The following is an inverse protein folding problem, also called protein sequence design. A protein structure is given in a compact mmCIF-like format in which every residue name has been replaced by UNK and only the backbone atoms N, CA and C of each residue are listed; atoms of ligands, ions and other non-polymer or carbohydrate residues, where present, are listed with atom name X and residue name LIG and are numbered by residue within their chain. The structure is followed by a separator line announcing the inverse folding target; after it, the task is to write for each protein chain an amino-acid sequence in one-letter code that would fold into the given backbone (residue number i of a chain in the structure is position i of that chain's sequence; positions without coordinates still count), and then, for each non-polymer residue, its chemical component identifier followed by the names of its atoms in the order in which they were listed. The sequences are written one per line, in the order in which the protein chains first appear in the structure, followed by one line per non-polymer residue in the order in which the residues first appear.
data_IF_703940925606
#
_entry.id   IF_703940925606
#
_cell.length_a   1.000
_cell.length_b   1.000
_cell.length_c   1.000
_cell.angle_alpha   90.00
_cell.angle_beta   90.00
_cell.angle_gamma   90.00
#
_symmetry.space_group_name_H-M   'P 1'
#
loop_
_entity.id
_entity.type
_entity.pdbx_description
1 polymer ?
#
# COMPACT_ATOMS: atom_id res chain seq x y z
N UNK A 1 25.25 1.05 3.98
CA UNK A 1 24.48 1.87 4.28
C UNK A 1 23.94 3.66 3.50
N UNK A 2 24.55 4.17 2.89
CA UNK A 2 25.06 5.06 1.94
C UNK A 2 23.64 4.89 1.21
N UNK A 3 23.58 3.73 -0.20
CA UNK A 3 22.95 3.11 -0.92
C UNK A 3 21.79 2.70 -0.82
N UNK A 4 21.66 1.97 1.03
CA UNK A 4 20.19 2.17 1.28
C UNK A 4 19.22 2.98 1.46
N UNK A 5 20.09 4.27 2.24
CA UNK A 5 19.41 5.03 2.45
C UNK A 5 18.61 5.98 1.37
N UNK A 6 19.32 6.02 0.16
CA UNK A 6 19.34 6.86 -1.25
C UNK A 6 17.74 6.12 -1.80
N UNK A 7 17.51 4.23 -1.32
CA UNK A 7 16.61 3.82 -1.94
C UNK A 7 15.48 4.12 -1.22
N UNK A 8 15.64 4.10 0.12
CA UNK A 8 14.57 4.34 1.28
C UNK A 8 13.90 6.02 1.20
N UNK A 9 15.36 7.46 0.54
CA UNK A 9 14.56 8.71 0.15
C UNK A 9 13.61 8.09 -0.98
N UNK A 10 14.47 7.41 -2.02
CA UNK A 10 13.60 7.39 -3.54
C UNK A 10 12.09 7.11 -3.17
N UNK A 11 11.91 6.02 -1.75
CA UNK A 11 10.66 5.13 -1.68
C UNK A 11 9.91 6.36 -1.04
N UNK A 12 10.22 7.16 -0.11
CA UNK A 12 9.46 8.06 0.63
C UNK A 12 9.05 9.21 -0.49
N UNK A 13 9.98 9.63 -1.74
CA UNK A 13 9.02 10.46 -2.59
C UNK A 13 8.13 9.88 -3.07
N UNK A 14 8.54 8.98 -3.89
CA UNK A 14 7.30 7.95 -4.48
C UNK A 14 6.21 8.15 -3.77
N UNK A 15 6.42 7.15 -2.48
CA UNK A 15 4.94 7.39 -1.49
C UNK A 15 4.59 8.48 -1.63
N UNK A 16 5.34 9.95 -1.47
CA UNK A 16 4.25 10.66 -0.72
C UNK A 16 4.03 11.27 -1.89
N UNK A 17 4.12 11.69 -3.00
CA UNK A 17 3.64 11.82 -3.90
C UNK A 17 2.51 11.36 -4.33
N UNK A 18 2.93 9.85 -4.11
CA UNK A 18 1.73 8.93 -4.72
C UNK A 18 0.41 9.49 -3.45
N UNK A 19 0.54 9.37 -2.20
CA UNK A 19 -0.51 10.01 -1.35
C UNK A 19 -1.00 11.05 -1.46
N UNK A 20 -0.14 12.45 -1.40
CA UNK A 20 -0.90 13.67 -2.36
C UNK A 20 -1.99 13.16 -3.41
N UNK A 21 -1.07 12.85 -4.38
CA UNK A 21 -2.40 12.66 -5.95
C UNK A 21 -3.35 11.75 -4.74
N UNK A 22 -3.36 10.79 -4.93
CA UNK A 22 -4.74 10.16 -4.13
C UNK A 22 -5.38 10.88 -3.19
N UNK A 23 -5.21 11.88 -1.96
CA UNK A 23 -6.04 12.67 -1.52
C UNK A 23 -6.44 14.00 -2.83
N UNK A 24 -5.46 14.40 -3.97
CA UNK A 24 -6.33 15.45 -4.41
C UNK A 24 -6.96 15.31 -5.43
N UNK A 25 -6.96 13.96 -6.21
CA UNK A 25 -6.79 13.51 -7.67
C UNK A 25 -8.11 11.97 -7.37
N UNK A 26 -7.63 11.33 -6.45
CA UNK A 26 -8.04 9.61 -6.14
C UNK A 26 -7.55 8.86 -7.55
N UNK A 27 -6.64 9.39 -7.84
CA UNK A 27 -5.93 8.62 -9.03
C UNK A 27 -4.33 8.84 -8.96
N UNK A 28 -3.40 7.50 -8.27
CA UNK A 28 -2.34 7.44 -8.30
C UNK A 28 -1.47 7.85 -10.07
N UNK A 29 -0.83 8.56 -10.40
CA UNK A 29 -0.29 8.68 -11.82
C UNK A 29 0.74 7.49 -11.93
N UNK A 30 0.28 6.72 -13.21
CA UNK A 30 0.93 5.23 -13.76
C UNK A 30 2.58 5.80 -13.92
N UNK A 31 2.85 7.76 -14.29
CA UNK A 31 4.02 7.72 -14.67
C UNK A 31 4.80 7.69 -13.71
N UNK A 32 4.35 8.14 -12.01
CA UNK A 32 5.27 7.57 -11.04
C UNK A 32 5.29 6.50 -10.82
N UNK A 33 4.50 5.38 -10.70
CA UNK A 33 4.36 4.61 -10.38
C UNK A 33 5.03 3.62 -11.04
N UNK A 34 5.05 3.46 -12.57
CA UNK A 34 6.12 2.73 -13.55
C UNK A 34 7.42 3.54 -13.47
N UNK A 35 7.00 4.63 -13.60
CA UNK A 35 8.59 5.07 -13.73
C UNK A 35 9.36 4.92 -12.45
N UNK A 36 8.88 5.23 -11.71
CA UNK A 36 9.22 4.54 -9.95
C UNK A 36 10.09 3.30 -9.70
N UNK A 37 9.82 2.43 -10.34
CA UNK A 37 9.58 0.91 -10.89
C UNK A 37 11.04 1.10 -11.89
N UNK A 38 11.07 1.66 -12.71
CA UNK A 38 12.18 1.19 -13.71
C UNK A 38 13.15 2.11 -13.22
N UNK A 39 12.90 3.36 -12.18
CA UNK A 39 14.02 3.54 -11.54
C UNK A 39 15.01 2.91 -10.53
N UNK A 40 14.05 2.46 -9.56
CA UNK A 40 14.31 1.94 -8.39
C UNK A 40 15.59 0.28 -9.23
N UNK A 41 14.40 -0.19 -10.56
CA UNK A 41 15.44 -1.14 -10.91
C UNK A 41 17.04 -1.02 -11.60
N UNK A 42 16.81 0.16 -12.28
CA UNK A 42 17.58 0.11 -13.37
C UNK A 42 18.91 0.62 -11.64
N UNK A 43 18.58 1.48 -11.12
CA UNK A 43 19.62 1.81 -9.70
C UNK A 43 20.00 0.73 -9.08
N UNK A 44 18.87 -0.27 -8.44
CA UNK A 44 19.50 -1.57 -8.36
C UNK A 44 20.47 -2.53 -8.80
N UNK A 45 20.03 -2.72 -10.52
CA UNK A 45 21.09 -3.49 -11.27
C UNK A 45 22.18 -2.39 -11.45
N UNK A 46 22.85 -1.55 -11.58
CA UNK A 46 23.55 -0.72 -11.46
C UNK A 46 24.35 -0.82 -10.48
N UNK A 47 23.83 -0.56 -9.07
CA UNK A 47 24.47 -0.72 -7.69
C UNK A 47 24.78 -2.04 -7.05
N UNK A 48 24.14 -3.18 -7.45
CA UNK A 48 23.94 -4.51 -6.80
C UNK A 48 24.03 -5.20 -7.75
N UNK A 49 24.22 -5.32 -9.23
CA UNK A 49 24.01 -5.95 -10.05
C UNK A 49 22.91 -6.85 -10.83
N UNK A 50 23.04 -7.97 -10.98
CA UNK A 50 21.94 -9.03 -10.96
C UNK A 50 21.31 -8.88 -9.67
N UNK A 51 22.23 -9.51 -8.37
CA UNK A 51 21.58 -9.98 -7.55
C UNK A 51 20.39 -8.26 -6.74
N UNK A 52 21.14 -7.46 -6.94
CA UNK A 52 20.53 -6.28 -6.34
C UNK A 52 19.04 -6.18 -7.96
N UNK A 53 19.01 -6.34 -8.84
CA UNK A 53 18.25 -6.34 -9.82
C UNK A 53 16.85 -7.66 -9.16
N UNK A 54 17.61 -8.74 -9.02
CA UNK A 54 16.57 -9.78 -7.96
C UNK A 54 16.01 -9.29 -6.73
N UNK A 55 16.28 -8.71 -5.76
CA UNK A 55 16.25 -7.97 -4.92
C UNK A 55 15.00 -7.15 -4.77
N UNK A 56 15.39 -6.07 -5.85
CA UNK A 56 14.27 -4.80 -6.26
C UNK A 56 13.06 -6.05 -6.60
N UNK A 57 13.29 -6.24 -7.78
CA UNK A 57 11.71 -7.22 -8.13
C UNK A 57 11.33 -7.98 -7.02
N UNK A 58 11.66 -8.47 -6.27
CA UNK A 58 11.57 -9.58 -4.80
C UNK A 58 10.57 -8.65 -4.27
N UNK A 59 11.15 -7.52 -4.23
CA UNK A 59 10.56 -6.32 -2.91
C UNK A 59 8.81 -6.03 -3.63
N UNK A 60 9.01 -5.58 -4.91
CA UNK A 60 8.20 -5.16 -5.55
C UNK A 60 7.20 -5.74 -5.67
N UNK A 61 7.21 -7.20 -6.24
CA UNK A 61 6.45 -8.15 -5.71
C UNK A 61 5.88 -8.67 -4.73
N UNK A 62 6.77 -8.26 -3.16
CA UNK A 62 5.84 -8.43 -2.12
C UNK A 62 5.46 -7.68 -1.94
N UNK A 63 5.21 -6.40 -2.30
CA UNK A 63 4.65 -5.49 -2.16
C UNK A 63 3.06 -5.30 -2.88
N UNK A 64 3.68 -5.22 -3.94
CA UNK A 64 1.96 -5.45 -5.23
C UNK A 64 1.36 -6.71 -5.06
N UNK A 65 2.40 -8.16 -4.96
CA UNK A 65 1.43 -9.57 -4.46
C UNK A 65 0.06 -9.50 -3.22
N UNK A 66 1.02 -8.60 -2.37
CA UNK A 66 0.00 -8.34 -0.94
C UNK A 66 -0.96 -7.86 -0.77
N UNK A 67 -0.80 -6.37 -1.95
CA UNK A 67 -2.29 -6.18 -2.07
C UNK A 67 -2.67 -6.18 -2.90
N UNK A 68 -2.41 -7.12 -4.07
CA UNK A 68 -2.99 -7.94 -5.33
C UNK A 68 -4.35 -8.67 -4.99
N UNK A 69 -4.39 -9.32 -3.76
CA UNK A 69 -5.23 -10.04 -3.31
C UNK A 69 -6.44 -9.20 -2.58
N UNK A 70 -6.15 -8.14 -1.92
CA UNK A 70 -7.19 -7.14 -2.00
C UNK A 70 -7.86 -6.53 -3.19
N UNK A 71 -6.90 -6.29 -4.28
CA UNK A 71 -7.25 -5.77 -5.55
C UNK A 71 -8.44 -6.91 -5.89
N UNK A 72 -8.38 -8.34 -6.28
CA UNK A 72 -8.74 -9.22 -6.86
C UNK A 72 -9.92 -9.69 -5.87
N UNK A 73 -10.16 -9.07 -4.75
CA UNK A 73 -11.28 -8.82 -4.06
C UNK A 73 -11.97 -7.59 -3.94
N UNK A 74 -11.64 -6.96 -4.97
CA UNK A 74 -11.58 -5.08 -5.29
C UNK A 74 -12.50 -4.38 -4.09
N UNK A 75 -11.58 -4.83 -2.79
CA UNK A 75 -11.66 -4.00 -2.00
C UNK A 75 -10.82 -2.56 -1.91
N UNK A 76 -9.13 -2.75 -2.75
CA UNK A 76 -8.98 -1.74 -2.98
C UNK A 76 -8.65 -1.03 -4.59
N UNK A 77 -8.19 -0.18 -5.31
CA UNK A 77 -7.95 0.37 -6.16
C UNK A 77 -6.46 0.01 -7.13
N UNK A 78 -6.65 0.27 -8.13
CA UNK A 78 -5.42 -0.72 -8.88
C UNK A 78 -3.91 0.45 -8.87
N UNK A 79 -4.35 1.48 -8.49
CA UNK A 79 -3.42 2.57 -8.07
C UNK A 79 -2.61 2.47 -7.01
N UNK A 80 -3.01 1.87 -5.98
CA UNK A 80 -2.41 1.83 -4.72
C UNK A 80 -1.56 0.28 -4.39
N UNK A 81 -2.29 -0.46 -5.51
CA UNK A 81 -0.89 -1.79 -5.90
C UNK A 81 0.25 -1.24 -6.60
N UNK A 82 0.12 -0.04 -7.15
CA UNK A 82 1.10 0.14 -7.89
C UNK A 82 1.94 0.82 -7.10
N UNK A 83 1.53 1.90 -6.73
CA UNK A 83 2.35 2.41 -5.70
C UNK A 83 3.24 1.46 -4.65
N UNK A 84 2.31 1.07 -4.06
CA UNK A 84 3.02 -0.28 -3.07
C UNK A 84 4.37 -1.21 -3.96
N UNK A 85 3.77 -1.54 -5.26
CA UNK A 85 4.61 -1.98 -5.74
C UNK A 85 6.28 -1.56 -6.02
N UNK A 86 5.88 -0.14 -6.58
CA UNK A 86 6.93 0.63 -7.11
C UNK A 86 7.69 1.17 -5.82
N UNK A 87 7.16 1.17 -4.79
CA UNK A 87 8.14 1.25 -3.52
C UNK A 87 8.78 0.06 -2.76
N UNK A 88 8.19 -0.95 -2.92
CA UNK A 88 8.79 -2.43 -2.75
C UNK A 88 9.89 -2.53 -3.63
N UNK A 89 10.18 -1.76 -4.96
CA UNK A 89 11.11 -2.00 -5.83
C UNK A 89 12.42 -1.20 -5.22
N UNK A 90 12.20 0.04 -4.47
CA UNK A 90 12.84 0.63 -3.88
C UNK A 90 13.78 0.26 -2.75
N UNK A 91 12.72 -0.44 -2.01
CA UNK A 91 13.20 -0.73 -0.25
C UNK A 91 14.05 -2.30 -0.26
N UNK A 92 13.14 -3.01 -1.50
CA UNK A 92 13.95 -4.76 -1.66
C UNK A 92 13.16 -5.26 -0.84
N UNK A 93 13.36 -7.07 -0.57
CA UNK A 93 11.87 -7.23 -0.26
C UNK A 93 12.20 -7.27 1.33
N UNK A 94 12.87 -7.42 1.98
CA UNK A 94 13.02 -7.29 3.60
C UNK A 94 12.11 -5.90 4.55
N UNK A 95 12.53 -4.97 3.94
CA UNK A 95 11.47 -3.57 4.40
C UNK A 95 10.17 -3.31 3.51
N UNK A 96 10.10 -3.84 2.14
CA UNK A 96 8.66 -4.78 2.02
C UNK A 96 7.67 -4.50 2.56
N UNK A 97 8.37 -5.92 3.22
CA UNK A 97 7.30 -6.46 4.19
C UNK A 97 6.82 -5.55 5.52
N UNK A 98 7.83 -5.08 5.88
CA UNK A 98 7.25 -3.92 7.50
C UNK A 98 6.58 -2.74 6.46
N UNK A 99 6.68 -2.44 5.61
CA UNK A 99 5.80 -1.27 4.74
C UNK A 99 4.57 -1.79 4.72
N UNK A 100 4.55 -3.07 4.16
CA UNK A 100 3.22 -3.76 3.99
C UNK A 100 2.44 -3.70 4.94
N UNK A 101 2.83 -3.87 6.13
CA UNK A 101 2.07 -4.39 7.58
C UNK A 101 2.40 -2.93 8.07
N UNK A 102 2.89 -2.14 8.06
CA UNK A 102 2.42 -0.83 8.80
C UNK A 102 1.62 -0.22 8.23
N UNK A 103 1.97 0.05 6.54
CA UNK A 103 0.13 0.39 5.32
C UNK A 103 -0.94 -0.07 5.65
N UNK A 104 -0.83 -1.45 6.02
CA UNK A 104 -1.68 -2.61 6.84
C UNK A 104 -2.68 -1.73 7.60
N UNK A 105 -1.43 -1.13 8.60
CA UNK A 105 -2.50 -0.94 10.27
C UNK A 105 -2.78 0.63 9.61
N UNK A 106 -1.98 1.06 9.20
CA UNK A 106 -2.08 2.82 9.07
C UNK A 106 -3.52 3.01 7.99
N UNK A 107 -4.01 1.75 7.20
CA UNK A 107 -5.10 1.90 6.54
C UNK A 107 -6.52 1.69 6.95
N UNK A 108 -6.05 0.66 8.08
CA UNK A 108 -7.25 0.18 9.18
C UNK A 108 -7.61 1.27 10.35
N UNK A 109 -6.50 2.30 10.60
CA UNK A 109 -6.90 3.55 11.41
C UNK A 109 -7.69 4.68 10.42
N UNK A 110 -6.93 4.75 8.81
CA UNK A 110 -7.82 5.75 8.50
C UNK A 110 -9.50 4.70 8.18
N UNK A 111 -9.22 3.99 7.52
CA UNK A 111 -11.13 3.62 7.96
C UNK A 111 -11.85 3.67 9.29
N UNK A 112 -11.46 3.48 10.32
CA UNK A 112 -11.80 3.89 11.29
C UNK A 112 -12.07 5.50 11.71
N UNK A 113 -11.12 6.27 11.49
CA UNK A 113 -11.35 7.67 11.94
C UNK A 113 -12.53 7.99 10.62
N UNK A 114 -12.30 7.75 9.36
CA UNK A 114 -13.33 8.04 8.41
C UNK A 114 -14.92 7.44 8.82
N UNK A 115 -14.75 6.77 9.17
CA UNK A 115 -16.62 5.96 9.74
C UNK A 115 -16.88 6.18 10.31
N UNK A 116 -15.82 7.17 11.70
CA UNK A 116 -16.08 7.95 13.29
C UNK A 116 -16.67 9.29 12.13
N UNK A 117 -15.70 9.74 11.59
CA UNK A 117 -16.07 11.37 10.69
C UNK A 117 -17.55 11.27 10.58
N UNK A 118 -17.56 10.43 9.62
CA UNK A 118 -18.78 10.42 9.16
C UNK A 118 -20.28 9.94 9.48
N UNK A 119 -20.32 9.96 11.14
CA UNK A 119 -21.32 9.12 11.64
C UNK A 119 -21.79 7.74 11.38
N UNK A 120 -20.81 7.33 10.61
CA UNK A 120 -21.69 5.82 9.79
C UNK A 120 -21.01 4.36 10.84
N UNK A 121 -20.20 5.41 11.62
CA UNK A 121 -19.76 3.66 12.72
C UNK A 121 -20.48 2.24 13.22
N UNK A 122 -22.25 2.79 13.31
CA UNK A 122 -22.53 2.39 13.72
C UNK A 122 -23.34 1.57 12.25
N UNK A 123 -23.39 2.07 11.24
CA UNK A 123 -23.62 1.52 10.07
C UNK A 123 -22.70 0.13 9.47
N UNK A 124 -21.60 0.92 9.31
CA UNK A 124 -20.27 0.17 9.09
C UNK A 124 -20.07 -1.09 10.16
N UNK A 125 -20.04 -1.04 11.25
CA UNK A 125 -20.24 -2.33 12.44
C UNK A 125 -21.31 -3.53 12.12
N UNK A 126 -22.71 -2.62 11.99
CA UNK A 126 -23.78 -3.69 11.52
C UNK A 126 -23.31 -4.34 10.30
N UNK A 127 -22.70 -3.70 9.10
CA UNK A 127 -22.55 -4.29 8.01
C UNK A 127 -21.61 -5.07 7.85
N UNK A 128 -20.55 -5.18 8.79
CA UNK A 128 -19.32 -6.07 9.01
C UNK A 128 -19.89 -7.07 9.59
N UNK A 129 -21.14 -6.80 10.50
CA UNK A 129 -21.12 -8.08 11.24
C UNK A 129 -22.13 -8.49 10.53
N UNK A 130 -23.30 -8.41 9.72
CA UNK A 130 -24.12 -8.97 8.59
C UNK A 130 -22.80 -9.93 8.20
N UNK A 131 -21.42 -9.23 7.02
CA UNK A 131 -21.12 -9.99 6.35
C UNK A 131 -19.84 -11.19 6.75
N UNK A 132 -19.66 -10.97 7.95
CA UNK A 132 -19.05 -11.87 9.02
C UNK A 132 -19.78 -13.10 9.08
N UNK A 133 -20.87 -12.67 9.56
CA UNK A 133 -22.12 -13.96 9.74
C UNK A 133 -22.61 -14.54 8.44
N UNK A 134 -22.65 -13.97 7.17
CA UNK A 134 -22.95 -14.56 5.89
C UNK A 134 -21.39 -15.21 5.45
N UNK A 135 -20.87 -14.32 5.52
CA UNK A 135 -19.03 -15.39 5.43
C UNK A 135 -18.84 -16.92 6.31
N UNK A 136 -19.41 -16.65 7.70
CA UNK A 136 -19.60 -18.10 8.63
C UNK A 136 -20.45 -18.71 8.18
N UNK A 137 -21.99 -18.84 7.30
CA UNK A 137 -22.70 -19.08 7.06
C UNK A 137 -22.70 -19.98 5.47
N UNK A 138 -21.99 -19.19 4.54
CA UNK A 138 -22.17 -18.86 3.04
C UNK A 138 -20.79 -19.25 2.31
N UNK A 139 -19.39 -18.86 3.10
CA UNK A 139 -18.52 -19.26 2.95
C UNK A 139 -17.58 -17.51 2.36
N UNK A 140 -16.40 -17.85 1.48
CA UNK A 140 -16.34 -16.76 0.94
C UNK A 140 -16.75 -16.10 -0.30
N UNK A 141 -18.30 -15.46 -0.15
CA UNK A 141 -18.79 -15.16 -1.55
C UNK A 141 -19.29 -13.85 -1.08
N UNK A 142 -19.49 -13.13 -2.08
CA UNK A 142 -19.93 -11.48 -2.24
C UNK A 142 -21.14 -11.41 -1.28
N UNK A 143 -21.62 -10.26 -0.58
CA UNK A 143 -22.97 -10.23 -0.04
C UNK A 143 -23.84 -9.63 -0.96
N UNK A 144 -24.98 -9.86 -1.23
CA UNK A 144 -25.57 -9.35 -2.63
C UNK A 144 -26.30 -7.65 -1.87
N UNK A 145 -26.15 -7.07 -1.21
CA UNK A 145 -26.17 -5.69 -0.53
C UNK A 145 -24.97 -4.83 -0.39
N UNK A 146 -24.40 -5.39 0.09
CA UNK A 146 -22.99 -5.18 0.42
C UNK A 146 -21.59 -5.82 0.04
N UNK A 147 -21.81 -5.25 -1.40
CA UNK A 147 -20.57 -5.09 -2.43
C UNK A 147 -19.84 -3.84 -2.59
N UNK A 148 -18.26 -4.35 -1.96
CA UNK A 148 -17.02 -3.53 -2.17
C UNK A 148 -17.09 -2.88 -3.81
N UNK A 149 -18.22 -3.09 -4.71
CA UNK A 149 -18.24 -2.76 -6.05
C UNK A 149 -19.14 -1.62 -5.62
N UNK A 150 -20.09 -1.39 -4.95
CA UNK A 150 -21.04 -0.34 -4.91
C UNK A 150 -20.03 1.27 -5.00
N UNK A 151 -19.97 1.73 -6.02
CA UNK A 151 -19.79 3.12 -6.59
C UNK A 151 -20.17 4.27 -5.63
N UNK A 152 -21.46 3.82 -4.72
CA UNK A 152 -21.65 5.20 -3.74
C UNK A 152 -20.48 4.91 -2.62
N UNK A 153 -20.07 3.82 -2.16
CA UNK A 153 -18.69 3.60 -1.35
C UNK A 153 -17.60 4.50 -1.47
N UNK A 154 -17.64 5.43 -0.01
CA UNK A 154 -16.57 6.65 -0.16
C UNK A 154 -14.93 5.81 -0.16
N UNK A 155 -14.60 6.00 -1.17
CA UNK A 155 -13.10 5.64 -1.37
C UNK A 155 -12.00 6.55 -0.74
N UNK A 156 -11.71 5.19 0.15
CA UNK A 156 -10.13 5.67 1.59
C UNK A 156 -9.72 6.14 0.19
N UNK A 157 -8.74 7.89 0.65
CA UNK A 157 -7.10 7.90 0.18
C UNK A 157 -6.10 7.04 0.63
N UNK A 158 -6.03 5.51 0.23
CA UNK A 158 -5.30 4.31 0.62
C UNK A 158 -3.48 4.71 0.04
N UNK A 159 -3.49 5.63 -0.70
CA UNK A 159 -2.01 6.12 -0.77
C UNK A 159 -1.34 6.83 0.28
N UNK A 160 -2.44 7.26 1.41
CA UNK A 160 -1.83 8.48 2.80
C UNK A 160 -1.66 6.99 3.68
N UNK A 161 -2.28 5.92 3.96
CA UNK A 161 -1.87 4.93 4.19
C UNK A 161 -0.17 4.25 4.37
N UNK A 162 -0.36 4.03 2.78
CA UNK A 162 0.78 3.69 1.93
C UNK A 162 2.50 4.64 2.50
N UNK A 163 1.92 5.61 2.29
CA UNK A 163 2.69 6.75 2.56
C UNK A 163 3.24 7.04 4.13
N UNK A 164 2.27 6.74 5.17
CA UNK A 164 2.22 6.67 6.51
C UNK A 164 3.29 5.48 7.23
N UNK A 165 3.14 4.40 6.01
CA UNK A 165 3.82 2.98 6.29
C UNK A 165 5.27 3.22 5.85
N UNK A 166 5.98 3.24 5.05
CA UNK A 166 6.76 4.24 4.31
C UNK A 166 7.79 4.97 5.63
N UNK A 167 7.49 5.91 6.07
CA UNK A 167 7.42 6.81 7.04
C UNK A 167 7.97 6.29 8.40
N UNK A 168 6.92 5.31 8.44
CA UNK A 168 7.24 4.55 9.78
C UNK A 168 8.73 3.90 10.12
N UNK A 169 9.00 2.58 8.49
CA UNK A 169 9.89 1.85 8.14
C UNK A 169 10.81 2.50 7.80
N UNK A 170 10.53 3.93 7.26
CA UNK A 170 12.09 4.64 7.14
C UNK A 170 12.70 5.31 8.50
N UNK A 171 11.30 5.73 9.49
CA UNK A 171 12.49 5.89 10.88
C UNK A 171 12.40 4.81 11.92
N UNK A 172 11.91 3.75 11.73
CA UNK A 172 12.15 2.48 12.26
C UNK A 172 13.60 2.35 11.40
N UNK A 173 14.13 2.31 10.67
CA UNK A 173 15.35 1.98 10.20
C UNK A 173 16.48 3.27 10.34
N UNK A 174 15.97 4.18 10.58
CA UNK A 174 17.43 5.23 10.90
C UNK A 174 17.31 4.48 12.74
N UNK A 175 16.69 4.53 13.50
CA UNK A 175 16.63 3.99 14.45
C UNK A 175 17.09 3.25 14.80
N UNK A 176 17.25 1.71 14.05
CA UNK A 176 17.95 0.85 14.32
C UNK A 176 19.42 0.82 14.00
N UNK A 177 20.27 1.72 13.86
CA UNK A 177 21.21 2.56 13.67
C UNK A 177 21.63 2.19 12.39
N UNK A 178 21.15 2.25 11.12
CA UNK A 178 21.45 2.20 9.87
C UNK A 178 22.34 3.45 9.35
N UNK A 179 23.52 3.61 10.30
CA UNK A 179 24.66 4.77 9.79
C UNK A 179 26.13 3.62 9.99
#
# INVERSE_FOLDING_TARGET
MATESVFIIGALAVACVGGIADILTSKIPNRLTYGGMIVAIGAHLVIGGWSGLGASIAGGLIGGGAFFVFFLLHAMGGGDIKLIAAVGCFVGPKLSIEIVLASAIAGGILAIAYALWQRRLKVVLRNVYELVKFHAAVGAESHPSLNLSNQQAVRLPYGVAIAAGVIYAALAFYHRGGI
#
